data_IF_057816740195
#
_entry.id   IF_057816740195
#
_cell.length_a   1.000
_cell.length_b   1.000
_cell.length_c   1.000
_cell.angle_alpha   90.00
_cell.angle_beta   90.00
_cell.angle_gamma   90.00
#
_symmetry.space_group_name_H-M   'P 1'
#
loop_
_entity.id
_entity.type
_entity.pdbx_description
1 polymer ?
#
# COMPACT_ATOMS: atom_id res chain seq x y z
N UNK A 1 50.02 47.59 14.28
CA UNK A 1 49.72 46.27 14.76
C UNK A 1 47.82 45.60 14.32
N UNK A 2 47.86 45.17 13.63
CA UNK A 2 46.44 44.58 13.35
C UNK A 2 46.55 43.62 13.59
N UNK A 3 45.50 42.89 14.88
CA UNK A 3 44.72 41.75 15.26
C UNK A 3 44.52 41.20 14.23
N UNK A 4 44.59 39.77 13.05
CA UNK A 4 43.68 39.07 12.34
C UNK A 4 42.76 38.22 13.19
N UNK A 5 40.98 38.78 12.83
CA UNK A 5 40.35 38.08 13.42
C UNK A 5 40.55 36.97 12.38
N UNK A 6 40.27 35.83 13.65
CA UNK A 6 39.95 34.57 12.79
C UNK A 6 38.40 34.24 12.90
N UNK A 7 38.10 34.20 11.65
CA UNK A 7 36.77 33.78 11.25
C UNK A 7 36.86 31.92 11.11
N UNK A 8 36.13 31.27 12.21
CA UNK A 8 36.45 29.73 11.87
C UNK A 8 34.90 29.45 11.66
N UNK A 9 34.68 29.13 9.88
CA UNK A 9 33.65 28.86 9.40
C UNK A 9 33.55 27.79 9.84
N UNK A 10 32.52 27.73 10.38
CA UNK A 10 31.95 26.13 11.14
C UNK A 10 30.95 25.58 9.58
N UNK A 11 31.75 24.51 8.71
CA UNK A 11 30.80 23.89 7.85
C UNK A 11 29.75 23.08 8.71
N UNK A 12 28.88 23.61 8.91
CA UNK A 12 27.75 22.85 8.89
C UNK A 12 27.18 22.01 7.80
N UNK A 13 28.06 20.91 7.78
CA UNK A 13 27.28 20.11 6.82
C UNK A 13 26.06 19.79 7.43
N UNK A 14 25.10 19.98 6.79
CA UNK A 14 22.99 20.08 6.14
C UNK A 14 23.29 18.60 5.78
N UNK A 15 22.94 17.83 6.55
CA UNK A 15 22.95 16.29 6.05
C UNK A 15 21.91 16.81 4.25
N UNK A 16 22.16 16.54 3.37
CA UNK A 16 21.13 16.63 2.35
C UNK A 16 19.76 15.83 2.55
N UNK A 17 18.76 16.27 3.02
CA UNK A 17 17.83 15.52 3.71
C UNK A 17 17.32 15.54 2.55
N UNK A 18 16.83 13.92 1.88
CA UNK A 18 16.10 13.48 0.94
C UNK A 18 14.88 13.27 1.51
N UNK A 19 14.32 14.42 1.58
CA UNK A 19 13.29 15.02 1.20
C UNK A 19 11.86 13.92 0.52
N UNK A 20 11.15 13.26 0.58
CA UNK A 20 10.02 12.55 -0.46
C UNK A 20 9.08 13.41 0.21
N UNK A 21 8.41 13.86 -1.08
CA UNK A 21 7.16 14.69 -1.22
C UNK A 21 5.93 14.16 -0.19
N UNK A 22 5.43 14.89 0.35
CA UNK A 22 4.32 14.21 1.44
C UNK A 22 3.55 13.99 0.55
N UNK A 23 2.51 13.60 0.93
CA UNK A 23 1.16 13.12 0.27
C UNK A 23 0.03 13.48 1.11
N UNK A 24 -1.23 14.37 0.65
CA UNK A 24 -2.04 14.36 1.62
C UNK A 24 -3.29 13.65 1.42
N UNK A 25 -3.97 12.58 0.01
CA UNK A 25 -4.23 12.06 0.22
C UNK A 25 -3.77 10.48 -0.34
N UNK A 26 -3.89 9.27 0.43
CA UNK A 26 -4.08 7.80 -0.01
C UNK A 26 -5.43 6.89 -0.57
N UNK A 27 -4.85 5.98 -0.98
CA UNK A 27 -6.01 5.11 -1.57
C UNK A 27 -5.87 3.63 -1.51
N UNK A 28 -6.97 3.16 -0.78
CA UNK A 28 -7.36 1.60 -0.48
C UNK A 28 -8.01 1.02 -1.00
N UNK A 29 -7.89 -0.47 -2.03
CA UNK A 29 -9.21 -1.33 -2.40
C UNK A 29 -9.08 -2.18 -0.96
N UNK A 30 -10.48 -2.38 -0.59
CA UNK A 30 -10.38 -3.70 0.73
C UNK A 30 -12.03 -4.33 0.22
N UNK A 31 -12.31 -5.21 0.55
CA UNK A 31 -13.79 -6.08 0.50
C UNK A 31 -15.11 -5.60 1.61
N UNK A 32 -13.89 -5.14 2.76
CA UNK A 32 -14.55 -4.80 3.86
C UNK A 32 -15.97 -4.22 3.35
N UNK A 33 -16.90 -3.59 3.92
CA UNK A 33 -17.50 -2.44 4.04
C UNK A 33 -17.29 -1.43 5.09
N UNK A 34 -17.48 0.04 5.09
CA UNK A 34 -17.55 0.97 5.81
C UNK A 34 -18.00 0.49 7.20
N UNK A 35 -18.72 0.32 7.65
CA UNK A 35 -19.49 -0.59 9.03
C UNK A 35 -18.50 -1.60 9.66
N UNK A 36 -18.12 -2.05 8.73
CA UNK A 36 -16.89 -3.29 9.08
C UNK A 36 -15.93 -3.16 9.67
N UNK A 37 -15.36 -1.51 8.57
CA UNK A 37 -13.98 -1.26 9.03
C UNK A 37 -14.49 -0.38 10.69
N UNK A 38 -15.58 0.36 10.63
CA UNK A 38 -15.77 0.77 12.08
C UNK A 38 -15.69 0.15 13.30
N UNK A 39 -16.38 -1.43 12.70
CA UNK A 39 -16.38 -2.16 14.21
C UNK A 39 -15.27 -2.66 14.29
N UNK A 40 -14.10 -2.86 13.36
CA UNK A 40 -12.42 -2.97 13.77
C UNK A 40 -11.89 -2.09 14.10
N UNK A 41 -12.71 -0.73 13.81
CA UNK A 41 -11.57 0.77 14.62
C UNK A 41 -10.91 0.84 13.67
N UNK A 42 -10.96 0.64 11.96
CA UNK A 42 -9.82 1.05 11.51
C UNK A 42 -9.16 0.06 10.46
N UNK A 43 -8.02 0.72 9.93
CA UNK A 43 -7.17 -1.12 9.40
C UNK A 43 -5.98 -0.99 9.64
N UNK A 44 -5.92 -2.17 10.15
CA UNK A 44 -4.37 -2.61 11.30
C UNK A 44 -3.94 -3.74 10.84
N UNK A 45 -2.58 -3.47 10.88
CA UNK A 45 -2.02 -5.09 10.44
C UNK A 45 -2.12 -5.93 10.86
N UNK A 46 -0.94 -7.24 10.32
CA UNK A 46 -1.14 -8.86 10.49
C UNK A 46 -0.65 -8.30 12.00
N UNK A 47 -0.85 -8.96 13.49
CA UNK A 47 0.13 -9.07 15.05
C UNK A 47 -0.47 -10.44 15.36
N UNK A 48 -0.10 -11.38 14.56
CA UNK A 48 0.27 -13.05 14.91
C UNK A 48 1.57 -13.06 15.50
N UNK A 49 2.07 -12.64 16.70
CA UNK A 49 3.62 -12.76 17.25
C UNK A 49 4.03 -11.41 17.75
N UNK A 50 5.26 -11.19 17.22
CA UNK A 50 6.12 -10.21 17.19
C UNK A 50 5.74 -9.53 15.53
N UNK A 51 5.67 -8.18 16.08
CA UNK A 51 5.66 -7.41 14.50
C UNK A 51 6.69 -7.35 13.85
N UNK A 52 7.01 -7.83 12.69
CA UNK A 52 8.17 -7.48 11.55
C UNK A 52 7.61 -6.37 11.14
N UNK A 53 8.95 -5.32 11.61
CA UNK A 53 8.92 -4.12 10.73
C UNK A 53 10.30 -3.80 9.41
N UNK A 54 10.60 -5.22 8.66
CA UNK A 54 10.86 -5.10 7.45
C UNK A 54 10.02 -4.18 6.59
N UNK A 55 10.37 -3.56 5.66
CA UNK A 55 9.72 -2.84 4.69
C UNK A 55 10.15 -3.77 3.68
N UNK A 56 11.35 -4.66 3.45
CA UNK A 56 11.31 -5.58 2.51
C UNK A 56 10.04 -6.71 2.36
N UNK A 57 10.28 -7.24 3.95
CA UNK A 57 9.62 -8.28 4.02
C UNK A 57 8.11 -8.03 3.86
N UNK A 58 7.59 -6.93 4.53
CA UNK A 58 6.39 -6.57 3.80
C UNK A 58 6.06 -6.25 2.38
N UNK A 59 6.92 -5.52 1.83
CA UNK A 59 6.94 -5.29 0.11
C UNK A 59 7.16 -7.33 -0.38
N UNK A 60 8.02 -7.28 -0.69
CA UNK A 60 8.19 -8.72 -0.86
C UNK A 60 6.71 -9.70 -0.39
N UNK A 61 6.32 -9.59 0.76
CA UNK A 61 4.44 -10.44 0.56
C UNK A 61 5.18 -11.80 1.84
N UNK A 62 6.59 -11.52 2.10
CA UNK A 62 7.04 -12.87 3.27
C UNK A 62 6.32 -12.35 4.49
N UNK A 63 6.52 -11.20 5.14
CA UNK A 63 5.44 -10.84 6.70
C UNK A 63 3.68 -10.63 6.64
N UNK A 64 3.74 -10.69 4.92
CA UNK A 64 2.28 -11.17 5.06
C UNK A 64 2.04 -12.45 4.94
N UNK A 65 2.10 -13.12 4.18
CA UNK A 65 2.34 -14.63 4.19
C UNK A 65 2.85 -15.03 6.04
N UNK A 66 3.39 -14.35 6.75
CA UNK A 66 3.88 -14.92 7.64
C UNK A 66 2.63 -14.60 8.86
N UNK A 67 1.61 -13.88 8.37
CA UNK A 67 0.70 -13.05 9.57
C UNK A 67 1.93 -12.23 10.57
N UNK A 68 2.81 -11.66 10.40
CA UNK A 68 3.54 -11.03 11.48
C UNK A 68 3.59 -9.50 10.89
N UNK A 69 3.39 -8.89 9.43
CA UNK A 69 3.62 -7.65 9.26
C UNK A 69 3.08 -6.46 9.60
N UNK A 70 3.79 -5.60 10.31
CA UNK A 70 3.40 -4.15 10.79
C UNK A 70 2.85 -2.91 10.37
N UNK A 71 2.69 -3.04 8.76
CA UNK A 71 2.63 -2.78 8.03
C UNK A 71 0.79 -2.75 7.47
N UNK A 72 0.43 -1.67 6.83
CA UNK A 72 -0.97 -1.90 5.73
C UNK A 72 -0.57 -1.09 4.49
N UNK A 73 -0.47 -1.55 3.34
CA UNK A 73 -0.41 -0.81 1.59
C UNK A 73 -1.81 -0.15 1.76
N UNK A 74 -1.43 1.31 1.09
CA UNK A 74 -1.92 2.07 0.42
C UNK A 74 -1.26 2.99 -0.91
N UNK A 75 -1.90 3.26 -1.98
CA UNK A 75 -1.66 4.12 -2.89
C UNK A 75 -1.79 5.25 -3.00
N UNK A 76 -0.95 6.15 -3.18
CA UNK A 76 -1.45 7.69 -3.69
C UNK A 76 -1.83 8.02 -5.18
N UNK A 77 -1.86 6.66 -5.97
CA UNK A 77 -2.46 6.45 -7.08
C UNK A 77 -4.27 5.84 -6.83
N UNK A 78 -5.09 6.60 -7.61
CA UNK A 78 -6.36 5.98 -7.52
C UNK A 78 -6.28 5.08 -8.49
N UNK A 79 -5.57 5.30 -9.69
CA UNK A 79 -5.60 4.44 -10.89
C UNK A 79 -4.63 3.03 -10.43
N UNK A 80 -3.74 2.52 -9.57
CA UNK A 80 -3.84 1.99 -9.23
C UNK A 80 -4.46 0.99 -8.12
N UNK A 81 -4.51 1.51 -7.38
CA UNK A 81 -5.82 1.14 -6.34
C UNK A 81 -7.04 0.79 -7.09
N UNK A 82 -7.55 0.85 -8.31
CA UNK A 82 -8.17 0.04 -9.54
C UNK A 82 -8.04 -0.43 -10.13
N UNK A 83 -6.99 -0.47 -10.54
CA UNK A 83 -5.79 -1.71 -11.50
C UNK A 83 -5.92 -2.68 -10.95
N UNK A 84 -5.72 -2.88 -9.21
CA UNK A 84 -5.65 -4.20 -8.01
C UNK A 84 -6.97 -4.58 -7.76
N UNK A 85 -7.49 -4.07 -8.13
CA UNK A 85 -8.92 -4.35 -7.44
C UNK A 85 -9.37 -5.13 -8.60
N UNK A 86 -9.46 -4.59 -9.91
CA UNK A 86 -10.01 -5.35 -11.64
C UNK A 86 -9.09 -6.68 -11.30
N UNK A 87 -7.83 -6.76 -11.10
CA UNK A 87 -7.21 -7.83 -10.83
C UNK A 87 -7.69 -8.87 -10.17
N UNK A 88 -8.22 -8.52 -9.14
CA UNK A 88 -8.88 -9.84 -8.12
C UNK A 88 -10.64 -10.22 -8.20
N UNK A 89 -10.81 -9.59 -9.43
CA UNK A 89 -12.32 -9.86 -9.46
C UNK A 89 -12.55 -10.89 -10.28
N UNK A 90 -11.63 -11.71 -10.88
CA UNK A 90 -12.23 -12.94 -12.04
C UNK A 90 -10.83 -13.94 -11.75
N UNK A 91 -11.39 -15.29 -11.81
CA UNK A 91 -10.44 -16.62 -11.42
C UNK A 91 -9.38 -16.57 -12.61
N UNK A 92 -9.86 -16.20 -14.00
CA UNK A 92 -8.72 -17.00 -14.76
C UNK A 92 -8.99 -15.57 -16.25
N UNK A 93 -8.59 -15.72 -17.57
CA UNK A 93 -8.68 -15.20 -18.67
C UNK A 93 -10.18 -15.38 -19.56
N UNK A 94 -10.70 -16.74 -19.10
CA UNK A 94 -11.11 -17.26 -20.13
C UNK A 94 -13.01 -17.45 -19.42
N UNK A 95 -13.28 -17.17 -17.97
CA UNK A 95 -14.14 -16.46 -17.08
C UNK A 95 -14.29 -15.05 -16.96
N UNK A 96 -15.69 -14.88 -17.15
CA UNK A 96 -16.36 -13.39 -16.88
C UNK A 96 -16.21 -13.23 -15.59
N UNK A 97 -16.21 -11.97 -15.15
CA UNK A 97 -16.40 -11.26 -13.99
C UNK A 97 -17.19 -11.88 -13.07
N UNK A 98 -17.10 -12.06 -12.07
CA UNK A 98 -17.30 -12.75 -10.70
C UNK A 98 -18.68 -12.36 -10.65
N UNK A 99 -19.98 -12.58 -10.72
CA UNK A 99 -21.23 -11.70 -10.84
C UNK A 99 -21.51 -10.69 -9.01
N UNK A 100 -20.88 -11.59 -8.01
CA UNK A 100 -20.81 -11.47 -6.99
C UNK A 100 -19.58 -10.49 -6.19
N UNK A 101 -18.64 -10.25 -7.61
CA UNK A 101 -17.42 -9.11 -6.84
C UNK A 101 -17.95 -8.01 -6.69
N UNK A 102 -17.43 -7.23 -5.62
CA UNK A 102 -17.93 -6.50 -5.04
C UNK A 102 -16.34 -5.99 -3.58
N UNK A 103 -16.20 -4.82 -4.22
CA UNK A 103 -14.92 -4.04 -3.19
C UNK A 103 -15.02 -2.59 -3.26
N UNK A 104 -14.63 -2.11 -2.20
CA UNK A 104 -14.51 -0.54 -1.58
C UNK A 104 -13.25 0.37 -1.81
N UNK A 105 -13.64 1.43 -2.77
CA UNK A 105 -11.92 1.94 -3.07
C UNK A 105 -12.20 3.17 -1.34
N UNK A 106 -11.19 3.18 -0.76
CA UNK A 106 -11.22 4.09 0.37
C UNK A 106 -10.17 5.58 -0.02
N UNK A 107 -10.48 6.39 0.05
CA UNK A 107 -9.79 7.56 0.40
C UNK A 107 -9.40 8.11 2.08
N UNK A 108 -8.22 8.10 1.98
CA UNK A 108 -7.38 8.18 3.54
C UNK A 108 -6.41 9.47 4.05
N UNK A 109 -7.26 9.95 4.72
CA UNK A 109 -6.44 11.33 5.04
C UNK A 109 -4.85 10.31 5.76
N UNK A 110 -3.61 10.44 5.53
CA UNK A 110 -2.42 9.90 5.87
C UNK A 110 -1.90 10.61 7.17
N UNK A 111 -1.17 10.20 8.04
CA UNK A 111 -0.28 10.69 9.22
C UNK A 111 1.16 10.49 9.16
N UNK A 112 2.06 10.71 9.86
CA UNK A 112 3.56 10.84 9.61
C UNK A 112 3.91 9.35 9.95
N UNK A 113 2.82 8.40 10.15
CA UNK A 113 3.56 6.75 10.25
C UNK A 113 2.81 6.07 8.57
N UNK A 114 2.58 7.12 7.71
CA UNK A 114 2.79 6.74 6.34
C UNK A 114 3.69 7.08 5.44
N UNK A 115 4.80 5.94 4.93
CA UNK A 115 6.47 6.07 4.58
C UNK A 115 5.96 5.67 2.91
N UNK A 116 6.79 6.32 2.12
CA UNK A 116 6.65 6.41 0.93
C UNK A 116 7.54 4.84 0.60
N UNK A 117 7.46 4.34 -0.10
CA UNK A 117 7.95 2.50 -0.35
C UNK A 117 9.29 3.10 -1.01
N UNK A 118 8.92 3.66 -2.51
CA UNK A 118 9.85 3.63 -3.22
C UNK A 118 11.55 4.71 -3.03
N UNK A 119 11.04 5.53 -2.27
CA UNK A 119 11.77 6.67 -1.32
C UNK A 119 12.77 6.05 -0.34
N UNK A 120 11.57 5.16 0.19
CA UNK A 120 12.16 4.28 1.41
C UNK A 120 13.59 3.30 1.10
N UNK A 121 12.96 2.78 -0.09
CA UNK A 121 13.94 1.76 -0.55
C UNK A 121 15.21 2.23 -1.50
N UNK A 122 15.22 3.48 -2.10
CA UNK A 122 15.79 4.46 -2.85
C UNK A 122 17.07 4.83 -1.59
N UNK A 123 16.17 5.43 -0.63
CA UNK A 123 17.18 6.36 0.54
C UNK A 123 18.27 4.79 0.80
N UNK A 124 17.66 3.32 1.26
CA UNK A 124 18.83 2.39 1.37
C UNK A 124 19.38 2.21 0.49
N UNK A 125 19.13 2.14 -1.02
CA UNK A 125 19.94 1.89 -1.65
C UNK A 125 21.23 2.65 -1.80
N UNK A 126 20.94 3.74 -1.62
CA UNK A 126 22.02 5.07 -1.69
C UNK A 126 23.25 5.00 -0.20
N UNK A 127 22.18 4.53 0.59
CA UNK A 127 23.15 4.79 2.12
C UNK A 127 23.92 3.52 2.23
N UNK A 128 23.61 1.98 1.53
CA UNK A 128 24.05 1.08 1.54
C UNK A 128 25.90 0.82 0.92
N UNK A 129 26.62 0.30 1.77
CA UNK A 129 28.06 0.13 1.34
C UNK A 129 27.57 -1.37 0.71
N UNK A 130 27.22 -2.06 1.37
CA UNK A 130 27.11 -3.69 0.60
C UNK A 130 26.30 -3.66 -1.00
N UNK A 131 27.22 -4.05 -2.01
CA UNK A 131 26.70 -4.40 -2.92
C UNK A 131 25.67 -5.37 -3.39
N UNK A 132 25.36 -6.34 -2.96
CA UNK A 132 24.58 -7.16 -2.77
C UNK A 132 23.20 -6.75 -2.47
N UNK A 133 23.13 -6.07 -1.60
CA UNK A 133 21.61 -5.20 -1.13
C UNK A 133 21.83 -3.69 -2.00
N UNK A 134 22.63 -3.42 -2.23
CA UNK A 134 21.95 -1.99 -3.68
C UNK A 134 21.35 -2.65 -4.59
N UNK A 135 22.59 -4.22 -5.30
CA UNK A 135 21.67 -4.46 -6.47
C UNK A 135 20.29 -5.61 -5.91
N UNK A 136 19.87 -5.68 -5.17
CA UNK A 136 18.38 -6.53 -4.66
C UNK A 136 17.48 -5.54 -4.79
N UNK A 137 17.78 -4.59 -4.28
CA UNK A 137 17.25 -2.75 -4.03
C UNK A 137 16.69 -2.72 -5.51
N UNK A 138 17.95 -2.40 -6.31
CA UNK A 138 18.25 -2.13 -7.68
C UNK A 138 17.12 -2.87 -8.38
N UNK A 139 16.77 -4.04 -8.37
CA UNK A 139 15.96 -5.15 -8.69
C UNK A 139 14.35 -5.07 -8.70
N UNK A 140 14.23 -5.05 -7.36
CA UNK A 140 12.53 -4.19 -6.65
C UNK A 140 12.55 -3.10 -7.12
N UNK A 141 12.89 -2.45 -7.14
CA UNK A 141 12.62 -0.91 -7.75
C UNK A 141 12.09 -0.79 -9.48
N UNK A 142 13.08 -1.95 -10.30
CA UNK A 142 13.05 -1.94 -11.52
C UNK A 142 11.79 -2.75 -11.64
N UNK A 143 11.64 -3.40 -11.20
CA UNK A 143 10.66 -4.71 -11.39
C UNK A 143 9.48 -3.90 -10.59
N UNK A 144 9.46 -2.84 -10.07
CA UNK A 144 7.95 -2.46 -9.09
C UNK A 144 7.90 -1.01 -8.92
N UNK A 145 8.76 -0.18 -9.97
CA UNK A 145 8.63 1.07 -9.91
C UNK A 145 7.14 1.89 -10.11
N UNK A 146 6.31 2.41 -10.06
CA UNK A 146 5.60 3.88 -9.98
C UNK A 146 3.95 2.93 -9.62
N UNK A 147 4.39 1.82 -8.76
CA UNK A 147 3.11 1.57 -8.05
C UNK A 147 2.76 2.88 -6.62
N UNK A 148 3.55 3.77 -6.50
CA UNK A 148 2.97 4.70 -5.96
C UNK A 148 2.53 4.72 -4.45
N UNK A 149 3.34 3.65 -4.07
CA UNK A 149 2.58 2.50 -2.81
C UNK A 149 3.39 3.84 -1.41
N UNK A 150 2.48 4.05 -0.72
CA UNK A 150 2.61 4.14 0.97
C UNK A 150 2.35 3.09 1.79
N UNK A 151 2.98 2.81 2.76
CA UNK A 151 2.59 1.91 4.02
C UNK A 151 2.41 2.57 5.68
N UNK A 152 1.24 2.00 6.02
CA UNK A 152 0.89 2.60 6.75
C UNK A 152 1.42 1.98 8.59
N UNK A 153 2.54 2.42 8.84
CA UNK A 153 2.83 1.62 9.95
C UNK A 153 2.13 1.64 11.42
N UNK A 154 1.96 0.51 11.70
CA UNK A 154 0.85 0.21 12.77
C UNK A 154 -0.26 0.50 12.29
N UNK A 155 -1.15 0.76 11.43
CA UNK A 155 -2.47 0.66 10.63
C UNK A 155 -2.46 2.21 10.98
N UNK A 156 -4.01 2.36 10.92
CA UNK A 156 -4.49 3.73 10.93
C UNK A 156 -6.34 3.66 11.09
N UNK A 157 -6.43 4.22 12.27
CA UNK A 157 -8.61 4.28 12.50
C UNK A 157 -9.35 4.55 11.55
N UNK A 158 -10.16 4.16 11.52
CA UNK A 158 -11.81 4.69 10.78
C UNK A 158 -11.67 6.03 10.60
N UNK A 159 -11.22 6.74 11.51
CA UNK A 159 -11.77 8.54 11.64
C UNK A 159 -10.82 9.09 10.80
N UNK A 160 -9.57 8.34 9.95
CA UNK A 160 -8.99 8.70 8.85
C UNK A 160 -9.41 8.64 7.28
N UNK A 161 -10.60 7.69 7.28
CA UNK A 161 -11.23 7.12 5.93
C UNK A 161 -12.20 8.91 5.78
N UNK A 162 -11.80 9.49 4.60
CA UNK A 162 -12.83 10.71 4.33
C UNK A 162 -13.83 10.16 3.65
N UNK A 163 -13.86 8.90 2.37
CA UNK A 163 -14.98 8.79 1.87
C UNK A 163 -14.41 7.62 0.91
N UNK A 164 -15.41 7.30 0.36
CA UNK A 164 -15.39 5.25 -0.04
C UNK A 164 -16.55 5.54 -1.31
N UNK A 165 -16.19 4.35 -2.08
CA UNK A 165 -16.99 4.64 -3.71
C UNK A 165 -16.85 2.91 -3.56
N UNK A 166 -17.93 2.34 -4.12
CA UNK A 166 -17.96 0.93 -4.43
C UNK A 166 -17.93 0.31 -6.42
N UNK A 167 -17.05 -0.66 -5.94
CA UNK A 167 -16.88 -1.24 -7.08
C UNK A 167 -17.08 -2.58 -7.37
N UNK A 168 -17.69 -2.67 -8.19
CA UNK A 168 -19.11 -4.12 -8.68
C UNK A 168 -18.68 -4.65 -10.05
N UNK A 169 -18.85 -6.15 -10.23
CA UNK A 169 -18.86 -6.55 -12.01
C UNK A 169 -19.72 -5.64 -12.86
N UNK A 170 -20.88 -4.91 -12.26
CA UNK A 170 -21.45 -4.33 -13.22
C UNK A 170 -20.44 -3.67 -14.03
N UNK A 171 -20.08 -2.32 -12.94
CA UNK A 171 -19.39 -1.68 -13.46
C UNK A 171 -17.97 -2.31 -14.47
N UNK A 172 -17.57 -2.89 -14.08
CA UNK A 172 -16.46 -3.47 -14.99
C UNK A 172 -16.97 -4.34 -16.06
N UNK A 173 -18.21 -4.68 -16.09
CA UNK A 173 -18.74 -5.30 -17.60
C UNK A 173 -19.05 -4.06 -18.43
N UNK A 174 -19.86 -2.64 -17.68
CA UNK A 174 -20.58 -1.49 -18.49
C UNK A 174 -18.96 -0.91 -18.99
N UNK A 175 -18.09 -0.38 -17.99
CA UNK A 175 -17.09 0.35 -18.16
C UNK A 175 -15.62 -0.04 -18.88
N UNK A 176 -15.60 -1.31 -18.99
CA UNK A 176 -14.34 -2.24 -19.21
C UNK A 176 -13.47 -1.73 -18.52
N UNK A 177 -12.21 -2.39 -18.79
CA UNK A 177 -10.76 -2.74 -18.15
C UNK A 177 -9.62 -1.94 -19.04
N UNK A 178 -9.78 -1.96 -19.98
CA UNK A 178 -9.01 -1.17 -21.05
C UNK A 178 -7.97 -0.28 -20.40
N UNK A 179 -6.55 0.36 -20.90
CA UNK A 179 -6.27 1.18 -20.01
C UNK A 179 -6.67 2.89 -20.16
N UNK A 180 -7.92 3.09 -21.02
CA UNK A 180 -8.37 4.03 -21.15
C UNK A 180 -10.28 4.36 -20.78
N UNK A 181 -9.90 3.16 -19.83
CA UNK A 181 -11.42 2.83 -19.12
C UNK A 181 -11.51 4.41 -18.38
N UNK A 182 -13.10 4.52 -18.23
CA UNK A 182 -13.33 5.51 -17.43
C UNK A 182 -13.13 5.24 -16.31
N UNK A 183 -13.28 4.18 -15.54
CA UNK A 183 -12.91 3.61 -14.22
C UNK A 183 -11.45 4.17 -13.72
N UNK A 184 -10.48 4.72 -14.23
CA UNK A 184 -9.04 5.53 -14.33
C UNK A 184 -9.24 6.66 -13.74
N UNK A 185 -10.43 7.43 -13.88
CA UNK A 185 -10.41 9.05 -14.12
C UNK A 185 -10.75 9.46 -13.02
N UNK A 186 -10.81 10.98 -13.10
CA UNK A 186 -11.18 10.94 -11.47
C UNK A 186 -12.62 11.54 -11.89
N UNK A 187 -13.11 12.44 -12.77
CA UNK A 187 -14.46 12.35 -13.17
C UNK A 187 -15.61 11.00 -13.20
N UNK A 188 -15.22 10.18 -13.16
CA UNK A 188 -15.50 8.59 -12.86
C UNK A 188 -15.88 8.43 -11.84
N UNK A 189 -15.21 9.23 -10.61
CA UNK A 189 -15.54 8.86 -9.21
C UNK A 189 -16.09 10.02 -8.54
N UNK A 190 -15.72 10.77 -9.12
CA UNK A 190 -16.86 12.40 -8.63
C UNK A 190 -18.11 12.03 -7.95
N UNK A 191 -18.62 11.84 -8.62
CA UNK A 191 -20.03 11.49 -8.50
C UNK A 191 -20.45 10.36 -7.28
N UNK A 192 -19.54 9.13 -7.39
CA UNK A 192 -19.25 8.12 -6.83
C UNK A 192 -19.24 8.00 -5.12
N UNK A 193 -17.91 9.10 -4.74
CA UNK A 193 -17.96 8.86 -3.75
C UNK A 193 -18.98 9.18 -2.16
N UNK A 194 -18.77 8.36 -1.34
CA UNK A 194 -19.90 8.50 -0.38
C UNK A 194 -18.66 9.25 1.00
N UNK A 195 -19.63 9.99 1.32
CA UNK A 195 -18.20 10.88 2.57
C UNK A 195 -18.80 9.69 3.95
N UNK A 196 -17.65 9.60 4.39
CA UNK A 196 -17.79 8.93 5.67
C UNK A 196 -17.57 10.12 7.07
N UNK A 197 -19.44 9.69 7.74
CA UNK A 197 -19.67 10.13 8.68
C UNK A 197 -18.87 10.66 9.86
N UNK A 198 -18.12 9.58 9.89
CA UNK A 198 -17.28 9.51 11.58
C UNK A 198 -15.42 9.90 10.89
N UNK A 199 -15.38 10.95 9.71
CA UNK A 199 -14.41 11.35 9.41
C UNK A 199 -14.11 12.69 10.44
N UNK A 200 -13.11 12.61 10.87
CA UNK A 200 -12.19 13.75 12.23
C UNK A 200 -11.80 15.16 10.82
N UNK A 201 -12.42 16.19 10.91
CA UNK A 201 -11.97 16.91 10.14
C UNK A 201 -10.50 17.91 10.77
N UNK A 202 -10.06 17.27 12.06
CA UNK A 202 -8.90 17.73 12.40
C UNK A 202 -7.74 17.33 11.74
N UNK A 203 -7.65 16.17 10.74
CA UNK A 203 -6.75 15.61 10.27
C UNK A 203 -6.69 16.25 8.80
N UNK A 204 -7.17 17.24 8.45
CA UNK A 204 -7.44 17.72 6.87
C UNK A 204 -6.33 18.13 6.94
N UNK A 205 -5.05 18.85 8.06
CA UNK A 205 -3.82 19.07 7.34
C UNK A 205 -2.78 18.34 7.65
N UNK A 206 -3.13 16.79 7.72
CA UNK A 206 -2.27 16.02 8.34
C UNK A 206 -1.53 15.29 6.64
N UNK A 207 -0.46 14.95 6.56
CA UNK A 207 0.20 14.47 4.88
C UNK A 207 1.41 13.48 5.72
N UNK A 208 1.56 12.66 4.81
CA UNK A 208 2.62 11.54 4.83
C UNK A 208 4.22 11.58 5.38
N UNK A 209 4.77 11.13 6.22
CA UNK A 209 6.25 11.59 6.61
C UNK A 209 7.05 11.55 5.24
N UNK A 210 7.47 12.75 5.17
CA UNK A 210 8.65 13.68 4.51
C UNK A 210 9.52 12.75 4.26
N UNK A 211 9.80 11.83 5.70
CA UNK A 211 11.04 11.13 5.85
C UNK A 211 11.23 9.55 5.62
N UNK A 212 12.60 8.91 4.45
CA UNK A 212 12.12 7.93 4.66
C UNK A 212 12.01 6.59 5.57
N UNK A 213 11.64 5.70 5.41
CA UNK A 213 11.44 4.86 6.59
C UNK A 213 13.00 3.61 6.97
N UNK A 214 13.28 4.05 7.90
CA UNK A 214 14.61 3.16 8.15
C UNK A 214 15.45 1.83 7.71
N UNK A 215 14.25 1.03 8.76
CA UNK A 215 14.11 -0.40 8.50
C UNK A 215 13.60 -1.28 7.36
N UNK A 216 14.85 -0.84 6.50
CA UNK A 216 14.83 -1.62 4.99
C UNK A 216 15.65 -2.61 5.61
N UNK A 217 15.64 -4.12 5.29
CA UNK A 217 15.80 -5.51 5.05
C UNK A 217 16.70 -5.82 4.20
N UNK A 218 17.21 -6.93 4.18
CA UNK A 218 17.98 -7.44 2.64
C UNK A 218 17.13 -8.07 1.77
N UNK A 219 16.13 -7.73 0.81
CA UNK A 219 15.28 -8.57 0.15
C UNK A 219 16.13 -10.20 -0.45
N UNK A 220 15.14 -10.86 -0.12
CA UNK A 220 14.77 -12.21 -0.57
C UNK A 220 15.13 -12.44 -2.06
N UNK A 221 15.01 -11.30 -2.80
CA UNK A 221 14.91 -11.48 -4.37
C UNK A 221 13.91 -12.32 -4.93
N UNK A 222 12.56 -12.63 -4.36
CA UNK A 222 10.83 -12.98 -4.85
C UNK A 222 10.15 -12.03 -4.01
N UNK A 223 8.90 -12.23 -4.64
CA UNK A 223 7.67 -11.41 -4.44
C UNK A 223 6.52 -11.95 -4.30
N UNK A 224 6.11 -12.39 -3.86
CA UNK A 224 4.70 -13.09 -3.51
C UNK A 224 3.42 -12.03 -3.84
N UNK A 225 2.93 -12.81 -4.81
CA UNK A 225 1.97 -12.03 -5.44
C UNK A 225 0.36 -12.92 -5.66
N UNK A 226 -0.56 -12.08 -6.17
CA UNK A 226 -1.96 -12.79 -6.44
C UNK A 226 -2.20 -12.74 -8.27
N UNK A 227 -1.94 -13.78 -8.74
CA UNK A 227 -1.96 -13.56 -10.17
C UNK A 227 -3.52 -14.46 -10.14
N UNK A 228 -4.11 -14.10 -11.47
CA UNK A 228 -5.38 -14.20 -12.03
C UNK A 228 -5.11 -14.95 -13.83
N UNK A 229 -4.05 -14.53 -14.29
CA UNK A 229 -3.63 -14.74 -15.24
C UNK A 229 -4.28 -13.38 -16.69
N UNK A 230 -5.09 -12.44 -16.21
CA UNK A 230 -5.27 -11.43 -16.75
C UNK A 230 -4.76 -10.20 -16.54
N UNK A 231 -4.50 -10.08 -15.85
CA UNK A 231 -4.12 -8.55 -15.28
C UNK A 231 -2.84 -8.75 -14.86
N UNK A 232 -2.40 -7.43 -14.51
CA UNK A 232 -0.91 -7.47 -13.84
C UNK A 232 -1.37 -8.04 -12.42
N UNK A 233 -0.05 -8.98 -12.18
CA UNK A 233 -0.27 -9.33 -10.70
C UNK A 233 -0.33 -8.51 -9.33
N UNK A 234 -1.15 -8.32 -8.21
CA UNK A 234 -1.49 -7.60 -7.43
C UNK A 234 -0.44 -8.36 -5.96
N UNK A 235 0.61 -7.49 -5.21
CA UNK A 235 1.07 -7.59 -4.28
C UNK A 235 0.27 -8.32 -3.10
N UNK A 236 0.93 -8.85 -2.40
CA UNK A 236 -0.08 -9.44 -0.63
C UNK A 236 -0.44 -8.92 -0.55
N UNK A 237 0.43 -7.31 0.54
CA UNK A 237 -0.41 -6.36 1.02
C UNK A 237 -1.60 -5.32 0.51
N UNK A 238 -1.65 -5.40 -0.78
CA UNK A 238 -2.38 -4.58 -1.36
C UNK A 238 -3.72 -5.11 -1.69
N UNK A 239 -3.81 -6.79 -1.91
CA UNK A 239 -5.14 -7.11 -1.35
C UNK A 239 -5.54 -7.12 0.12
N UNK A 240 -6.80 -7.90 0.25
CA UNK A 240 -7.51 -7.86 1.48
C UNK A 240 -6.54 -8.75 2.72
N UNK A 241 -5.61 -9.99 2.35
CA UNK A 241 -4.65 -10.56 3.02
C UNK A 241 -3.84 -9.49 3.60
N UNK A 242 -3.75 -8.77 2.87
CA UNK A 242 -2.54 -7.26 4.00
C UNK A 242 -3.19 -6.79 4.92
N UNK A 243 -4.27 -6.98 5.97
CA UNK A 243 -5.17 -6.43 6.36
C UNK A 243 -5.53 -7.25 7.43
N UNK A 244 -5.64 -6.51 8.71
CA UNK A 244 -6.25 -7.77 9.76
C UNK A 244 -7.99 -7.57 9.69
N UNK A 245 -8.55 -8.60 9.76
CA UNK A 245 -10.18 -8.31 9.87
C UNK A 245 -10.59 -7.74 10.59
N UNK A 246 -9.83 -8.26 12.12
CA UNK A 246 -9.81 -6.98 12.96
C UNK A 246 -8.69 -7.08 14.44
N UNK A 247 -9.10 -6.10 15.23
CA UNK A 247 -7.52 -6.21 16.33
C UNK A 247 -6.71 -7.18 16.93
N UNK A 248 -7.94 -8.46 16.41
CA UNK A 248 -7.60 -9.83 17.77
C UNK A 248 -7.41 -10.80 16.44
N UNK A 249 -7.94 -10.92 15.69
CA UNK A 249 -7.66 -12.08 14.25
C UNK A 249 -6.75 -12.77 14.07
N UNK A 250 -6.33 -14.27 14.88
CA UNK A 250 -5.07 -14.70 14.24
C UNK A 250 -5.09 -15.98 13.37
N UNK A 251 -5.98 -16.18 12.33
CA UNK A 251 -5.98 -17.67 12.20
C UNK A 251 -5.82 -16.57 10.27
N UNK A 252 -4.68 -17.37 9.61
CA UNK A 252 -4.50 -17.03 8.11
C UNK A 252 -5.69 -18.05 7.46
N UNK A 253 -6.51 -18.73 7.82
CA UNK A 253 -6.97 -19.76 7.17
C UNK A 253 -8.35 -18.94 7.41
N UNK A 254 -8.74 -18.48 8.46
CA UNK A 254 -10.20 -17.58 8.30
C UNK A 254 -9.82 -16.01 7.23
N UNK A 255 -8.64 -16.02 7.76
CA UNK A 255 -8.59 -14.57 6.85
C UNK A 255 -8.50 -14.66 5.50
N UNK A 256 -8.20 -16.04 4.99
CA UNK A 256 -8.43 -16.09 3.21
C UNK A 256 -9.63 -16.48 3.21
N UNK A 257 -10.40 -16.95 3.75
CA UNK A 257 -11.49 -17.80 3.83
C UNK A 257 -13.02 -15.93 3.99
N UNK A 258 -12.55 -15.45 4.91
CA UNK A 258 -12.80 -13.38 4.50
C UNK A 258 -12.71 -13.28 3.16
N UNK A 259 -11.47 -13.10 2.59
CA UNK A 259 -10.89 -12.65 1.96
C UNK A 259 -11.52 -13.04 0.61
N UNK A 260 -11.98 -14.61 0.22
CA UNK A 260 -12.36 -15.01 -0.90
C UNK A 260 -13.72 -15.01 -1.28
N UNK A 261 -14.12 -14.89 -0.54
CA UNK A 261 -15.65 -13.92 -0.74
C UNK A 261 -16.10 -13.45 -1.93
N UNK A 262 -15.14 -12.20 -1.91
CA UNK A 262 -15.13 -11.29 -2.65
C UNK A 262 -13.91 -10.78 -3.90
N UNK A 263 -12.65 -11.98 -3.62
CA UNK A 263 -11.33 -11.45 -4.36
C UNK A 263 -11.07 -12.93 -4.42
N UNK A 264 -10.60 -13.03 -5.94
CA UNK A 264 -9.81 -14.37 -5.78
C UNK A 264 -7.97 -14.54 -5.98
N UNK A 265 -7.77 -15.29 -5.09
CA UNK A 265 -6.57 -15.26 -4.69
C UNK A 265 -5.42 -17.10 -5.28
N UNK A 266 -4.64 -16.46 -6.74
CA UNK A 266 -3.85 -17.57 -6.49
C UNK A 266 -2.18 -16.95 -6.22
N UNK A 267 -2.33 -17.30 -4.87
CA UNK A 267 -0.75 -16.81 -4.85
C UNK A 267 0.01 -17.64 -5.49
N UNK A 268 1.12 -16.57 -6.16
CA UNK A 268 2.28 -17.06 -6.37
C UNK A 268 3.57 -16.83 -5.59
N UNK A 269 4.73 -17.36 -6.28
CA UNK A 269 6.42 -16.81 -5.70
C UNK A 269 7.08 -16.40 -7.01
N UNK A 270 7.16 -15.06 -7.16
CA UNK A 270 7.90 -14.54 -8.26
C UNK A 270 9.51 -14.16 -8.13
N UNK A 271 10.27 -15.07 -8.85
CA UNK A 271 11.39 -14.81 -8.43
C UNK A 271 12.34 -13.02 -9.21
N UNK A 272 12.86 -12.34 -8.86
CA UNK A 272 13.53 -11.22 -9.57
C UNK A 272 14.70 -11.63 -10.13
N UNK A 273 14.66 -11.08 -11.51
CA UNK A 273 15.48 -11.26 -12.34
C UNK A 273 16.24 -10.28 -12.39
#
# INVERSE_FOLDING_TARGET
MIRALIVVFLLLQIPFSWAINPTSVVYRADSRTLSDIHEAGGMWPLREGAPDNDLTHHFEGESIDGMCSNFVSTSQSLRAVVEHAISLSRPNEFEPYDPEFVTYIYVIRPDLNFYDVEGSLTHARNSTNDANMRNLINRLLSNYSGMEELVARDGFSQNRILSYARLDADMLQRYGTSGNSALFTESFWASRWVNNPTYDYHYDQDISSSSPYQQVGMPEGAVLEVSNGTQPSVRLGETCLGVSPNFNHKSKQKLKDVCSKNEHFNVIKKTLN
#
